data_IF_297977751025
#
_entry.id   IF_297977751025
#
_cell.length_a   1.000
_cell.length_b   1.000
_cell.length_c   1.000
_cell.angle_alpha   90.00
_cell.angle_beta   90.00
_cell.angle_gamma   90.00
#
_symmetry.space_group_name_H-M   'P 1'
#
loop_
_entity.id
_entity.type
_entity.pdbx_description
1 polymer ?
#
# COMPACT_ATOMS: atom_id res chain seq x y z
N UNK A 1 -1.16 -31.58 -14.26
CA UNK A 1 -1.11 -30.56 -15.80
C UNK A 1 -1.84 -29.44 -14.49
N UNK A 2 -1.21 -28.21 -14.11
CA UNK A 2 -1.05 -27.06 -13.83
C UNK A 2 -1.81 -26.40 -15.10
N UNK A 3 -3.35 -25.83 -14.44
CA UNK A 3 -4.02 -24.96 -15.29
C UNK A 3 -3.46 -23.45 -14.51
N UNK A 4 -2.28 -23.18 -15.31
CA UNK A 4 -2.34 -21.20 -15.39
C UNK A 4 -3.54 -20.49 -15.66
N UNK A 5 -4.03 -20.42 -14.64
CA UNK A 5 -5.44 -19.22 -14.92
C UNK A 5 -4.55 -17.94 -14.76
N UNK A 6 -3.87 -16.84 -15.72
CA UNK A 6 -3.88 -16.21 -16.49
C UNK A 6 -5.47 -15.26 -16.23
N UNK A 7 -5.80 -14.66 -14.84
CA UNK A 7 -6.96 -13.95 -15.35
C UNK A 7 -6.84 -13.26 -15.59
N UNK A 8 -7.22 -12.76 -16.99
CA UNK A 8 -7.58 -11.69 -17.87
C UNK A 8 -8.28 -10.63 -16.96
N UNK A 9 -7.65 -9.79 -16.39
CA UNK A 9 -8.34 -8.63 -15.65
C UNK A 9 -8.94 -7.93 -16.76
N UNK A 10 -10.49 -8.04 -17.64
CA UNK A 10 -11.29 -7.21 -18.45
C UNK A 10 -10.67 -5.70 -18.35
N UNK A 11 -9.81 -5.01 -18.91
CA UNK A 11 -9.74 -4.07 -18.50
C UNK A 11 -10.56 -3.02 -18.90
N UNK A 12 -11.86 -2.40 -17.97
CA UNK A 12 -13.13 -1.40 -17.73
C UNK A 12 -12.54 -0.30 -18.21
N UNK A 13 -12.55 0.03 -19.38
CA UNK A 13 -12.37 1.39 -20.10
C UNK A 13 -13.91 2.68 -20.02
N UNK A 14 -13.92 3.48 -19.87
CA UNK A 14 -14.81 4.59 -20.01
C UNK A 14 -14.44 5.74 -20.89
N UNK A 15 -14.82 6.40 -21.65
CA UNK A 15 -14.54 7.48 -22.79
C UNK A 15 -15.43 8.32 -21.47
N UNK A 16 -14.90 9.50 -21.12
CA UNK A 16 -15.70 10.67 -20.24
C UNK A 16 -15.53 12.09 -21.40
N UNK A 17 -16.39 13.33 -20.76
CA UNK A 17 -16.51 14.22 -21.46
C UNK A 17 -15.63 15.28 -20.79
N UNK A 18 -14.88 16.06 -20.90
CA UNK A 18 -13.56 17.33 -19.96
C UNK A 18 -15.03 18.73 -19.81
N UNK A 19 -15.61 19.33 -18.94
CA UNK A 19 -16.15 20.38 -19.30
C UNK A 19 -14.91 21.55 -19.80
N UNK A 20 -16.03 22.66 -20.15
CA UNK A 20 -14.60 23.89 -20.44
C UNK A 20 -14.19 24.53 -19.21
N UNK A 21 -14.49 24.10 -17.69
CA UNK A 21 -13.61 24.40 -16.58
C UNK A 21 -12.46 23.30 -16.19
N UNK A 22 -12.25 22.37 -17.18
CA UNK A 22 -11.47 21.14 -17.07
C UNK A 22 -12.00 20.13 -16.13
N UNK A 23 -13.28 20.40 -15.81
CA UNK A 23 -13.53 19.08 -14.98
C UNK A 23 -14.08 18.01 -15.43
N UNK A 24 -14.09 16.84 -14.92
CA UNK A 24 -14.08 15.89 -15.39
C UNK A 24 -15.48 14.71 -14.19
N UNK A 25 -16.63 14.62 -14.55
CA UNK A 25 -17.13 13.43 -13.42
C UNK A 25 -16.46 12.17 -13.31
N UNK A 26 -16.15 11.29 -12.45
CA UNK A 26 -16.39 10.33 -11.87
C UNK A 26 -16.91 9.19 -12.52
N UNK A 27 -17.37 8.46 -12.94
CA UNK A 27 -18.54 7.23 -13.32
C UNK A 27 -18.52 6.73 -11.69
N UNK A 28 -19.87 6.92 -10.82
CA UNK A 28 -20.76 6.22 -9.89
C UNK A 28 -19.35 5.05 -9.67
N UNK A 29 -19.93 3.49 -10.41
CA UNK A 29 -18.94 2.43 -10.52
C UNK A 29 -17.55 2.43 -10.16
N UNK A 30 -16.76 3.82 -10.65
CA UNK A 30 -15.36 4.09 -10.14
C UNK A 30 -15.36 4.59 -8.50
N UNK A 31 -15.67 5.47 -8.56
CA UNK A 31 -15.96 6.02 -7.25
C UNK A 31 -15.86 5.19 -6.49
N UNK A 32 -17.18 4.40 -6.65
CA UNK A 32 -17.57 3.45 -5.30
C UNK A 32 -16.42 2.67 -4.98
N UNK A 33 -15.89 1.81 -6.51
CA UNK A 33 -15.14 0.98 -6.34
C UNK A 33 -13.54 0.61 -5.62
N UNK A 34 -13.24 2.34 -6.14
CA UNK A 34 -12.08 2.71 -5.63
C UNK A 34 -12.07 3.26 -4.00
N UNK A 35 -13.62 3.84 -3.68
CA UNK A 35 -13.42 4.41 -2.12
C UNK A 35 -13.05 5.67 -2.39
N UNK A 36 -13.31 6.47 -3.27
CA UNK A 36 -13.23 7.76 -3.37
C UNK A 36 -14.37 8.82 -2.43
N UNK A 37 -13.58 9.55 -2.24
CA UNK A 37 -14.19 10.97 -0.89
C UNK A 37 -14.41 11.70 -1.70
N UNK A 38 -14.50 13.09 -1.00
CA UNK A 38 -14.69 14.50 -1.18
C UNK A 38 -13.19 14.96 -1.77
N UNK A 39 -12.18 14.35 -1.62
CA UNK A 39 -11.30 14.56 -2.48
C UNK A 39 -10.28 13.35 -2.68
N UNK A 40 -9.23 14.17 -3.41
CA UNK A 40 -8.06 13.18 -4.52
C UNK A 40 -7.12 13.30 -4.70
N UNK A 41 -6.01 12.56 -4.78
CA UNK A 41 -4.63 13.10 -5.14
C UNK A 41 -4.89 12.91 -7.12
N UNK A 42 -3.79 13.81 -7.65
CA UNK A 42 -4.08 14.05 -9.03
C UNK A 42 -2.72 14.13 -9.34
N UNK A 43 -2.30 13.11 -9.96
CA UNK A 43 -0.62 12.85 -9.85
C UNK A 43 -0.71 13.00 -11.74
N UNK A 44 0.46 13.83 -12.15
CA UNK A 44 0.60 14.25 -13.93
C UNK A 44 2.01 12.99 -14.04
N UNK A 45 1.64 12.37 -14.72
CA UNK A 45 3.16 11.31 -15.12
C UNK A 45 2.53 10.65 -16.47
N UNK A 46 3.85 10.53 -17.14
CA UNK A 46 3.71 9.47 -18.22
C UNK A 46 2.55 10.14 -19.27
N UNK A 47 2.54 11.74 -19.62
CA UNK A 47 1.51 11.91 -20.08
C UNK A 47 0.16 11.81 -19.91
N UNK A 48 -0.05 11.34 -18.76
CA UNK A 48 -1.29 11.10 -18.01
C UNK A 48 -1.75 11.87 -16.68
N UNK A 49 -2.53 11.90 -16.45
CA UNK A 49 -3.10 12.09 -15.08
C UNK A 49 -3.57 10.76 -14.37
N UNK A 50 -3.18 10.92 -13.13
CA UNK A 50 -3.48 9.36 -12.46
C UNK A 50 -3.81 10.12 -11.08
N UNK A 51 -5.50 9.50 -10.90
CA UNK A 51 -6.50 10.35 -9.94
C UNK A 51 -6.56 9.24 -8.84
N UNK A 52 -6.13 9.24 -7.88
CA UNK A 52 -6.27 8.13 -6.91
C UNK A 52 -6.75 8.96 -5.67
N UNK A 53 -8.03 8.06 -4.90
CA UNK A 53 -8.71 8.14 -3.55
C UNK A 53 -7.60 8.58 -2.60
N UNK A 54 -8.03 9.79 -1.59
CA UNK A 54 -7.00 10.04 -0.47
C UNK A 54 -7.55 9.22 0.90
N UNK A 55 -7.05 8.44 0.76
CA UNK A 55 -6.83 7.61 2.12
C UNK A 55 -6.06 8.34 3.40
N UNK A 56 -7.10 8.40 4.48
CA UNK A 56 -6.44 9.65 5.27
C UNK A 56 -5.71 8.01 6.64
N UNK A 57 -5.87 6.49 6.16
CA UNK A 57 -5.72 5.88 6.93
C UNK A 57 -5.05 4.53 6.47
N UNK A 58 -3.56 4.94 6.18
CA UNK A 58 -2.69 3.52 5.85
C UNK A 58 -1.76 3.42 7.64
N UNK A 59 -2.27 4.84 8.23
CA UNK A 59 -1.62 4.81 9.49
C UNK A 59 -2.38 3.93 10.53
N UNK A 60 -3.44 3.76 10.83
CA UNK A 60 -4.32 3.02 11.61
C UNK A 60 -4.09 1.37 11.62
N UNK A 61 -3.56 0.55 10.86
CA UNK A 61 -4.12 -0.56 10.84
C UNK A 61 -2.96 -1.16 12.28
N UNK A 62 -1.90 -0.24 12.37
CA UNK A 62 -1.02 -0.59 12.78
C UNK A 62 -1.12 0.21 14.62
N UNK A 63 -1.59 1.28 14.56
CA UNK A 63 -1.88 2.05 15.76
C UNK A 63 -2.05 1.58 17.34
N UNK A 64 -2.88 0.58 17.12
CA UNK A 64 -2.74 -0.56 18.18
C UNK A 64 -2.05 -0.79 18.77
N UNK A 65 -0.97 -1.70 18.15
CA UNK A 65 0.51 -2.44 17.86
C UNK A 65 1.43 -1.33 18.26
N UNK A 66 1.48 -0.56 17.87
CA UNK A 66 2.20 0.80 18.32
C UNK A 66 2.29 1.38 19.32
N UNK A 67 1.20 1.44 19.82
CA UNK A 67 0.69 1.66 21.21
C UNK A 67 1.28 0.71 22.33
N UNK A 68 0.85 -0.40 21.94
CA UNK A 68 0.79 -1.46 22.50
C UNK A 68 2.43 -1.42 23.46
N UNK A 69 3.10 -1.62 22.28
CA UNK A 69 4.64 -1.15 22.44
C UNK A 69 5.75 -0.22 23.30
N UNK A 70 4.60 1.25 22.56
CA UNK A 70 5.01 2.09 23.36
C UNK A 70 4.75 2.34 25.00
N UNK A 71 3.50 1.78 25.16
CA UNK A 71 3.19 1.45 26.80
C UNK A 71 4.52 0.56 27.14
N UNK A 72 4.30 -0.83 26.59
CA UNK A 72 5.39 -1.79 26.85
C UNK A 72 7.11 -1.46 27.64
N UNK A 73 6.96 -0.23 26.81
CA UNK A 73 8.12 0.35 26.83
C UNK A 73 8.16 1.70 27.83
N UNK A 74 6.96 1.83 28.61
CA UNK A 74 6.99 2.65 29.45
C UNK A 74 6.70 4.27 29.05
N UNK A 75 6.53 4.12 28.21
CA UNK A 75 6.31 6.01 27.49
C UNK A 75 4.74 6.18 27.83
N UNK A 76 4.66 7.28 28.10
CA UNK A 76 3.09 8.29 29.07
C UNK A 76 2.80 9.83 28.62
N UNK A 77 1.77 9.94 28.74
CA UNK A 77 1.35 11.01 28.61
C UNK A 77 1.66 11.83 26.77
N UNK A 78 3.01 12.70 27.19
CA UNK A 78 3.11 13.63 26.21
C UNK A 78 4.02 12.94 25.47
N UNK A 79 4.80 11.85 25.97
CA UNK A 79 6.10 11.63 25.10
C UNK A 79 5.47 10.39 24.62
N UNK A 80 4.62 9.52 25.17
CA UNK A 80 3.47 8.76 24.30
C UNK A 80 3.25 9.06 22.86
N UNK A 81 2.47 10.41 22.71
CA UNK A 81 2.40 10.84 21.65
C UNK A 81 3.15 11.10 20.67
N UNK A 82 4.77 12.04 21.14
CA UNK A 82 5.41 12.36 20.07
C UNK A 82 6.01 10.66 20.14
N UNK A 83 6.44 9.83 20.55
CA UNK A 83 6.47 8.63 19.94
C UNK A 83 5.81 7.78 18.94
N UNK A 84 4.35 7.83 18.93
CA UNK A 84 3.33 7.28 18.71
C UNK A 84 3.75 7.90 17.32
N UNK A 85 3.68 9.33 16.89
CA UNK A 85 3.63 9.96 15.74
C UNK A 85 5.11 9.81 14.93
N UNK A 86 5.91 9.69 15.62
CA UNK A 86 7.58 9.26 15.14
C UNK A 86 7.30 7.88 14.09
N UNK A 87 7.08 6.86 15.17
CA UNK A 87 6.71 5.59 15.10
C UNK A 87 6.12 5.33 13.72
N UNK A 88 4.69 6.09 13.70
CA UNK A 88 3.49 5.22 12.89
C UNK A 88 4.03 6.01 11.32
N UNK A 89 4.83 7.33 11.30
CA UNK A 89 5.23 7.40 9.93
C UNK A 89 6.37 6.46 9.28
N UNK A 90 7.53 6.05 10.09
CA UNK A 90 7.90 4.61 9.96
C UNK A 90 7.68 3.59 9.30
N UNK A 91 6.35 3.38 9.83
CA UNK A 91 5.90 2.02 10.02
C UNK A 91 4.94 1.40 8.18
N UNK A 92 4.22 2.45 7.71
CA UNK A 92 3.76 2.88 6.27
C UNK A 92 4.50 2.42 5.28
N UNK A 93 5.99 3.41 5.58
CA UNK A 93 7.04 3.22 4.19
C UNK A 93 7.79 1.98 4.64
N UNK A 94 7.72 1.23 5.03
CA UNK A 94 8.59 0.37 5.88
C UNK A 94 7.60 -1.77 5.63
N UNK A 95 6.33 -1.48 5.52
CA UNK A 95 5.60 -2.20 5.48
C UNK A 95 5.63 -2.40 3.64
N UNK A 96 5.04 -1.25 2.88
CA UNK A 96 5.55 -1.22 1.77
C UNK A 96 6.22 -1.67 1.12
N UNK A 97 7.27 -1.91 1.51
CA UNK A 97 8.85 -2.77 0.87
C UNK A 97 8.48 -3.67 1.46
N UNK A 98 8.41 -4.28 2.20
CA UNK A 98 8.40 -5.64 2.55
C UNK A 98 7.10 -6.25 1.43
N UNK A 99 5.56 -5.58 1.16
CA UNK A 99 5.41 -5.73 0.33
C UNK A 99 5.57 -5.90 -1.11
N UNK A 100 6.79 -5.14 -1.36
CA UNK A 100 6.84 -4.87 -2.92
C UNK A 100 8.01 -6.43 -2.50
N UNK A 101 9.08 -6.65 -1.54
CA UNK A 101 10.27 -7.29 -1.49
C UNK A 101 9.55 -8.79 -1.80
N UNK A 102 8.52 -9.36 -1.36
CA UNK A 102 7.32 -10.93 -1.69
C UNK A 102 6.98 -10.80 -2.55
N UNK A 103 6.53 -9.71 -2.96
CA UNK A 103 5.86 -9.82 -4.83
C UNK A 103 7.29 -9.24 -5.68
N UNK A 104 8.07 -9.14 -5.44
CA UNK A 104 9.41 -9.35 -6.47
C UNK A 104 9.91 -10.55 -5.73
N UNK A 105 9.80 -12.03 -4.92
CA UNK A 105 10.07 -12.76 -4.75
C UNK A 105 9.34 -14.02 -5.17
N UNK A 106 8.15 -13.59 -5.11
CA UNK A 106 6.70 -14.57 -5.99
C UNK A 106 6.96 -14.12 -7.29
N UNK A 107 7.02 -13.17 -8.22
CA UNK A 107 7.37 -13.57 -9.37
C UNK A 107 8.61 -13.53 -9.50
N UNK A 108 9.68 -13.94 -8.78
CA UNK A 108 11.09 -14.49 -9.01
C UNK A 108 12.22 -13.68 -9.94
N UNK A 109 11.19 -12.45 -9.72
CA UNK A 109 12.45 -11.26 -9.86
C UNK A 109 13.61 -11.02 -8.74
N UNK A 110 13.32 -11.40 -7.41
CA UNK A 110 14.48 -11.73 -6.96
C UNK A 110 14.79 -13.29 -6.49
N UNK A 111 15.69 -13.79 -5.92
CA UNK A 111 16.15 -15.04 -5.55
C UNK A 111 16.14 -15.03 -4.23
N UNK A 112 14.87 -15.85 -3.89
CA UNK A 112 14.18 -16.04 -1.95
C UNK A 112 15.80 -16.74 -1.60
N UNK A 113 15.83 -16.66 -0.14
CA UNK A 113 17.38 -16.95 0.70
C UNK A 113 16.53 -18.68 0.53
N UNK A 114 17.73 -19.63 0.28
CA UNK A 114 17.48 -20.92 0.25
C UNK A 114 17.49 -21.39 2.14
N UNK A 115 16.87 -22.62 2.36
CA UNK A 115 16.85 -23.27 3.71
C UNK A 115 18.33 -23.36 4.26
N UNK A 116 19.24 -23.81 3.65
CA UNK A 116 20.68 -23.46 3.73
C UNK A 116 21.14 -21.94 4.39
N UNK A 117 20.32 -20.82 3.16
CA UNK A 117 21.01 -19.59 4.00
C UNK A 117 20.68 -18.99 5.34
N UNK A 118 19.50 -19.44 5.62
CA UNK A 118 18.92 -19.43 6.99
C UNK A 118 18.90 -20.19 7.91
N UNK A 119 19.05 -21.42 8.06
CA UNK A 119 19.40 -22.36 9.08
C UNK A 119 21.09 -22.88 8.89
N UNK A 120 21.63 -22.40 7.96
CA UNK A 120 23.26 -23.04 7.65
C UNK A 120 23.31 -24.43 7.16
N UNK A 121 24.27 -24.40 6.67
CA UNK A 121 24.58 -26.44 6.03
C UNK A 121 24.55 -26.91 7.20
N UNK A 122 23.98 -28.10 7.50
CA UNK A 122 24.13 -28.92 8.12
C UNK A 122 25.51 -29.40 8.20
N UNK A 123 26.09 -29.50 8.91
CA UNK A 123 27.85 -29.96 9.25
C UNK A 123 27.45 -31.44 9.23
N UNK A 124 27.83 -32.54 8.63
CA UNK A 124 27.60 -33.94 9.02
C UNK A 124 28.47 -34.22 9.74
#
# INVERSE_FOLDING_TARGET
MLKSTVGSSSMERKIISVSGKRQITIPQKYFEALGFSNEAECILQNNAIVIRPIRENTGNEFSEQILTDLIAQGFSGQELLVKFKEMSKKVAPAMNKLIDDADSLAKGEKKGATMADIFGAEEK
#
